data_IF_948339903218
#
_entry.id   IF_948339903218
#
_cell.length_a   1.000
_cell.length_b   1.000
_cell.length_c   1.000
_cell.angle_alpha   90.00
_cell.angle_beta   90.00
_cell.angle_gamma   90.00
#
_symmetry.space_group_name_H-M   'P 1'
#
loop_
_entity.id
_entity.type
_entity.pdbx_description
1 polymer ?
#
# COMPACT_ATOMS: atom_id res chain seq x y z
N UNK A 1 -32.77 38.09 4.15
CA UNK A 1 -31.37 38.63 4.96
C UNK A 1 -30.33 37.55 4.53
N UNK A 2 -29.76 37.74 3.61
CA UNK A 2 -28.71 36.86 2.97
C UNK A 2 -27.54 37.07 4.15
N UNK A 3 -26.86 35.91 5.52
CA UNK A 3 -25.71 36.30 5.91
C UNK A 3 -24.70 35.85 4.98
N UNK A 4 -23.68 37.43 4.39
CA UNK A 4 -23.00 37.12 4.09
C UNK A 4 -21.61 36.07 4.36
N UNK A 5 -21.29 34.82 4.28
CA UNK A 5 -20.80 34.04 4.98
C UNK A 5 -19.13 34.66 4.25
N UNK A 6 -18.86 35.35 5.32
CA UNK A 6 -17.25 35.59 5.70
C UNK A 6 -16.48 34.25 5.63
N UNK A 7 -14.88 34.51 5.41
CA UNK A 7 -13.98 33.90 5.30
C UNK A 7 -14.08 33.57 6.70
N UNK A 8 -14.29 33.74 7.79
CA UNK A 8 -13.95 33.38 8.45
C UNK A 8 -14.96 31.84 9.07
N UNK A 9 -16.03 32.23 8.85
CA UNK A 9 -17.60 31.05 8.64
C UNK A 9 -16.98 29.73 7.90
N UNK A 10 -16.76 30.22 6.70
CA UNK A 10 -16.64 29.01 5.87
C UNK A 10 -15.27 28.26 6.47
N UNK A 11 -13.69 28.82 6.90
CA UNK A 11 -13.72 28.28 7.40
C UNK A 11 -13.58 27.64 8.88
N UNK A 12 -13.95 27.78 9.71
CA UNK A 12 -15.43 27.50 10.76
C UNK A 12 -15.77 26.10 10.54
N UNK A 13 -16.40 26.18 9.63
CA UNK A 13 -17.32 24.80 8.37
C UNK A 13 -16.00 23.54 7.98
N UNK A 14 -15.53 24.22 7.12
CA UNK A 14 -14.23 23.56 7.20
C UNK A 14 -13.55 22.70 8.13
N UNK A 15 -13.41 23.44 9.18
CA UNK A 15 -13.08 22.84 10.51
C UNK A 15 -14.18 21.49 11.13
N UNK A 16 -15.20 21.73 11.39
CA UNK A 16 -16.46 21.60 11.27
C UNK A 16 -16.83 19.78 10.76
N UNK A 17 -16.42 20.50 9.24
CA UNK A 17 -16.46 18.94 8.25
C UNK A 17 -15.00 17.75 8.73
N UNK A 18 -13.82 18.36 8.75
CA UNK A 18 -12.80 17.91 8.39
C UNK A 18 -12.41 17.13 10.36
N UNK A 19 -13.21 17.62 11.51
CA UNK A 19 -13.39 16.83 12.75
C UNK A 19 -14.46 15.78 12.51
N UNK A 20 -15.68 15.84 11.89
CA UNK A 20 -16.68 15.15 11.11
C UNK A 20 -15.98 13.67 10.48
N UNK A 21 -15.36 13.94 9.49
CA UNK A 21 -15.00 13.03 8.80
C UNK A 21 -13.75 12.43 9.66
N UNK A 22 -12.85 13.04 10.53
CA UNK A 22 -11.92 12.45 11.53
C UNK A 22 -13.08 11.37 12.13
N UNK A 23 -13.66 11.60 12.63
CA UNK A 23 -14.47 10.92 13.62
C UNK A 23 -15.38 9.72 12.72
N UNK A 24 -15.80 10.10 11.66
CA UNK A 24 -16.33 9.04 10.97
C UNK A 24 -15.54 7.60 10.66
N UNK A 25 -14.23 8.24 9.80
CA UNK A 25 -13.11 7.29 9.38
C UNK A 25 -12.53 6.91 10.93
N UNK A 26 -12.64 7.11 12.37
CA UNK A 26 -12.82 6.09 13.40
C UNK A 26 -13.22 5.01 13.54
N UNK A 27 -14.48 5.61 13.65
CA UNK A 27 -15.46 4.44 13.89
C UNK A 27 -15.14 3.65 12.62
N UNK A 28 -15.16 4.09 11.49
CA UNK A 28 -14.94 2.62 10.37
C UNK A 28 -13.89 2.17 11.12
N UNK A 29 -13.10 2.43 11.16
CA UNK A 29 -11.59 1.62 12.32
C UNK A 29 -11.83 0.71 13.26
N UNK A 30 -12.59 1.22 14.15
CA UNK A 30 -13.07 0.46 14.94
C UNK A 30 -14.18 -0.55 14.91
N UNK A 31 -15.32 -0.65 13.69
CA UNK A 31 -15.79 -1.13 13.25
C UNK A 31 -15.53 -2.33 12.26
N UNK A 32 -14.71 -2.13 11.14
CA UNK A 32 -13.81 -2.73 10.23
C UNK A 32 -12.51 -4.14 10.94
N UNK A 33 -11.90 -3.25 12.03
CA UNK A 33 -10.86 -4.37 12.94
C UNK A 33 -11.54 -5.12 13.82
N UNK A 34 -13.20 -5.03 14.17
CA UNK A 34 -13.69 -6.28 15.21
C UNK A 34 -13.31 -7.55 14.97
N UNK A 35 -12.98 -8.53 15.25
CA UNK A 35 -13.26 -9.97 14.85
C UNK A 35 -14.50 -9.98 14.70
N UNK A 36 -14.92 -10.71 13.85
CA UNK A 36 -16.53 -11.67 13.04
C UNK A 36 -16.82 -12.93 13.55
N UNK A 37 -17.35 -12.86 14.75
CA UNK A 37 -17.75 -14.11 15.15
C UNK A 37 -18.72 -15.23 14.58
N UNK A 38 -18.90 -14.93 13.58
CA UNK A 38 -19.19 -15.72 12.32
C UNK A 38 -19.39 -16.11 10.73
N UNK A 39 -17.91 -16.26 10.69
CA UNK A 39 -17.21 -16.96 10.06
C UNK A 39 -17.17 -17.81 9.34
N UNK A 40 -17.36 -18.71 8.76
CA UNK A 40 -17.05 -20.10 8.18
C UNK A 40 -15.65 -20.79 8.60
N UNK A 41 -15.06 -21.57 9.03
CA UNK A 41 -13.96 -21.89 9.08
C UNK A 41 -13.85 -22.24 7.50
N UNK A 42 -12.67 -21.71 7.12
CA UNK A 42 -13.06 -22.01 5.37
C UNK A 42 -11.23 -21.57 5.11
N UNK A 43 -10.55 -22.72 4.90
CA UNK A 43 -8.66 -22.60 4.45
C UNK A 43 -9.18 -23.33 3.14
N UNK A 44 -8.87 -22.73 1.91
CA UNK A 44 -8.65 -23.39 1.05
C UNK A 44 -7.34 -23.27 0.93
N UNK A 45 -6.16 -24.30 0.32
CA UNK A 45 -5.07 -24.22 -0.35
C UNK A 45 -4.80 -23.30 -0.51
N UNK A 46 -3.64 -22.40 -0.24
CA UNK A 46 -2.90 -20.88 -0.63
C UNK A 46 -1.86 -21.53 -1.41
N UNK A 47 -1.40 -20.84 -2.15
CA UNK A 47 -0.05 -20.14 -2.89
C UNK A 47 0.41 -19.23 -2.50
N UNK A 48 1.12 -18.40 -2.20
CA UNK A 48 1.59 -17.66 -1.45
C UNK A 48 3.18 -17.06 -2.30
N UNK A 49 2.69 -15.48 -3.42
CA UNK A 49 3.40 -14.96 -3.83
C UNK A 49 4.34 -13.73 -3.23
N UNK A 50 5.51 -13.98 -3.12
CA UNK A 50 6.30 -12.96 -2.25
C UNK A 50 7.53 -12.43 -3.31
N UNK A 51 6.95 -10.91 -4.12
CA UNK A 51 8.04 -10.83 -4.86
C UNK A 51 8.50 -9.66 -4.26
N UNK A 52 10.51 -10.11 -4.34
CA UNK A 52 11.42 -9.57 -3.40
C UNK A 52 12.43 -8.53 -4.83
N UNK A 53 13.21 -7.79 -4.18
CA UNK A 53 14.65 -6.78 -4.72
C UNK A 53 14.83 -6.46 -3.81
N UNK A 54 16.50 -6.19 -4.02
CA UNK A 54 16.84 -5.82 -2.04
C UNK A 54 16.49 -6.83 -0.99
N UNK A 55 17.09 -6.09 -0.03
CA UNK A 55 17.52 -6.48 1.43
C UNK A 55 16.36 -5.28 1.81
N UNK A 56 15.28 -5.69 1.75
CA UNK A 56 14.36 -4.60 2.80
C UNK A 56 14.62 -5.04 4.44
N UNK A 57 14.21 -3.65 5.23
CA UNK A 57 14.74 -3.80 6.74
C UNK A 57 13.82 -5.04 7.17
N UNK A 58 14.55 -5.81 8.29
CA UNK A 58 14.09 -6.76 8.48
C UNK A 58 13.20 -7.84 7.52
N UNK A 59 13.86 -7.73 6.22
CA UNK A 59 13.45 -8.71 5.28
C UNK A 59 13.69 -10.28 6.07
N UNK A 60 14.69 -11.05 6.48
CA UNK A 60 14.46 -11.92 6.99
C UNK A 60 13.07 -12.33 8.14
N UNK A 61 13.16 -11.84 9.21
CA UNK A 61 11.69 -12.39 10.43
C UNK A 61 10.57 -11.99 9.79
N UNK A 62 10.59 -10.64 8.38
CA UNK A 62 9.29 -10.48 7.59
C UNK A 62 8.53 -11.87 7.10
N UNK A 63 10.06 -11.93 6.39
CA UNK A 63 10.02 -13.47 5.37
C UNK A 63 9.83 -15.05 5.99
N UNK A 64 10.37 -14.94 7.27
CA UNK A 64 10.34 -16.15 8.79
C UNK A 64 9.08 -16.27 8.92
N UNK A 65 7.98 -15.10 9.12
CA UNK A 65 6.58 -15.20 9.41
C UNK A 65 5.72 -16.09 8.70
N UNK A 66 6.14 -16.00 7.57
CA UNK A 66 5.63 -16.60 6.22
C UNK A 66 5.61 -18.40 6.46
N UNK A 67 6.45 -18.65 6.85
CA UNK A 67 6.72 -20.17 6.96
C UNK A 67 6.05 -19.97 8.47
N UNK A 68 5.76 -19.79 9.75
CA UNK A 68 5.22 -19.92 10.75
C UNK A 68 3.73 -19.42 10.88
N UNK A 69 3.20 -19.64 9.73
CA UNK A 69 1.55 -19.84 9.48
C UNK A 69 1.16 -21.03 10.28
N UNK A 70 0.02 -20.65 11.14
CA UNK A 70 -0.91 -21.99 11.04
C UNK A 70 -2.02 -21.54 10.02
N UNK A 71 -1.78 -22.62 9.39
CA UNK A 71 -2.22 -22.82 8.19
C UNK A 71 -2.26 -23.99 7.62
N UNK A 72 -3.45 -25.17 7.37
CA UNK A 72 -3.15 -26.32 6.73
C UNK A 72 -2.72 -26.57 5.95
N UNK A 73 -2.81 -25.97 4.69
CA UNK A 73 -2.05 -26.06 3.12
C UNK A 73 -1.77 -24.74 2.38
N UNK A 74 -0.45 -24.61 2.61
CA UNK A 74 0.06 -23.40 1.53
C UNK A 74 1.70 -24.05 1.28
N UNK A 75 1.51 -22.94 0.20
CA UNK A 75 2.62 -22.88 -0.88
C UNK A 75 3.33 -21.76 -0.47
N UNK A 76 4.80 -21.34 -0.25
CA UNK A 76 5.75 -20.07 -0.49
C UNK A 76 5.90 -20.11 -1.57
N UNK A 77 5.95 -19.03 -2.88
CA UNK A 77 6.91 -18.93 -3.67
C UNK A 77 7.52 -17.20 -3.48
N UNK A 78 9.18 -17.53 -3.83
CA UNK A 78 9.70 -16.13 -3.65
C UNK A 78 10.29 -15.88 -4.88
N UNK A 79 10.06 -14.71 -5.49
CA UNK A 79 10.56 -14.43 -6.62
C UNK A 79 11.82 -13.37 -6.52
N UNK A 80 12.92 -13.13 -7.40
CA UNK A 80 13.97 -12.14 -7.68
C UNK A 80 14.26 -12.14 -9.45
N UNK A 81 14.61 -10.57 -9.38
CA UNK A 81 14.69 -10.52 -10.81
C UNK A 81 15.87 -11.34 -11.71
N UNK A 82 17.13 -10.82 -10.30
CA UNK A 82 18.59 -11.55 -10.50
C UNK A 82 19.21 -12.63 -9.50
N UNK A 83 20.08 -12.97 -10.13
CA UNK A 83 20.55 -13.88 -9.03
C UNK A 83 21.75 -13.88 -8.29
N UNK A 84 22.47 -12.41 -8.50
CA UNK A 84 22.92 -11.89 -7.80
C UNK A 84 22.18 -10.68 -6.82
N UNK A 85 20.89 -11.27 -6.81
CA UNK A 85 19.93 -10.05 -5.50
C UNK A 85 20.33 -10.54 -4.36
N UNK A 86 20.53 -9.87 -3.37
CA UNK A 86 21.21 -10.01 -2.23
C UNK A 86 19.99 -10.83 -1.35
N UNK A 87 18.78 -10.15 -1.68
CA UNK A 87 17.60 -11.16 -1.04
C UNK A 87 17.82 -12.70 -1.33
N UNK A 88 18.51 -13.57 -2.13
CA UNK A 88 18.59 -15.00 -2.74
C UNK A 88 18.98 -15.14 -1.31
N UNK A 89 20.41 -14.99 -0.93
CA UNK A 89 20.75 -15.54 0.39
C UNK A 89 20.16 -16.05 1.63
N UNK A 90 18.88 -14.56 2.13
CA UNK A 90 17.99 -14.63 3.05
C UNK A 90 17.19 -16.25 2.82
N UNK A 91 16.55 -15.81 1.74
CA UNK A 91 15.75 -17.04 1.05
C UNK A 91 16.38 -18.45 1.31
N UNK A 92 17.33 -18.96 1.03
CA UNK A 92 17.98 -19.90 0.72
C UNK A 92 18.36 -20.10 2.56
N UNK A 93 18.65 -19.35 3.47
CA UNK A 93 18.86 -19.66 4.24
C UNK A 93 17.45 -20.11 5.26
N UNK A 94 15.93 -19.20 4.86
CA UNK A 94 15.13 -20.03 5.14
C UNK A 94 14.81 -21.01 4.77
N UNK A 95 14.59 -21.28 3.92
CA UNK A 95 14.70 -22.67 3.19
C UNK A 95 15.27 -24.13 3.50
N UNK A 96 16.56 -23.39 4.18
CA UNK A 96 17.23 -24.41 4.59
C UNK A 96 16.81 -24.54 6.43
N UNK A 97 16.32 -23.77 6.87
CA UNK A 97 15.76 -23.65 8.32
C UNK A 97 14.51 -24.19 8.38
N UNK A 98 13.56 -24.30 7.10
CA UNK A 98 12.06 -24.98 7.25
C UNK A 98 12.12 -25.87 6.08
N UNK A 99 12.99 -26.99 5.95
CA UNK A 99 12.90 -27.86 5.03
C UNK A 99 11.55 -28.61 4.83
N UNK A 100 10.82 -28.64 5.66
CA UNK A 100 9.34 -29.20 6.05
C UNK A 100 8.38 -28.75 5.46
N UNK A 101 8.68 -27.36 4.78
CA UNK A 101 7.84 -25.98 4.19
C UNK A 101 7.75 -26.33 2.65
N UNK A 102 6.31 -26.04 2.28
CA UNK A 102 6.49 -26.66 0.56
C UNK A 102 6.33 -25.09 0.32
N UNK A 103 8.04 -24.27 0.07
CA UNK A 103 8.60 -23.42 -0.48
C UNK A 103 9.44 -23.55 -1.18
N UNK A 104 9.82 -22.27 -2.70
CA UNK A 104 10.62 -22.31 -3.28
C UNK A 104 10.88 -20.80 -3.69
N UNK A 105 12.08 -20.59 -4.66
CA UNK A 105 12.87 -19.47 -4.97
C UNK A 105 12.92 -19.52 -6.17
N UNK A 106 12.11 -18.69 -7.25
CA UNK A 106 11.95 -18.42 -8.66
C UNK A 106 13.20 -16.98 -8.98
N UNK A 107 14.09 -17.48 -9.46
CA UNK A 107 14.97 -16.98 -10.45
C UNK A 107 15.25 -16.39 -11.40
N UNK A 108 15.33 -15.33 -11.65
CA UNK A 108 14.83 -15.09 -13.26
C UNK A 108 13.52 -14.24 -13.64
N UNK A 109 13.10 -13.09 -14.33
CA UNK A 109 11.89 -12.74 -14.37
C UNK A 109 12.06 -12.52 -16.04
N UNK A 110 11.13 -13.17 -17.15
CA UNK A 110 11.10 -12.95 -18.11
C UNK A 110 10.74 -11.77 -18.42
N UNK A 111 11.01 -10.64 -19.81
CA UNK A 111 10.07 -9.60 -20.12
C UNK A 111 8.69 -9.97 -19.77
N UNK A 112 7.52 -9.36 -19.57
CA UNK A 112 6.62 -9.37 -19.46
C UNK A 112 6.04 -7.84 -19.40
N UNK A 113 6.38 -6.72 -18.86
CA UNK A 113 5.81 -5.26 -18.35
C UNK A 113 6.90 -4.60 -18.16
N UNK A 114 6.45 -3.28 -17.63
CA UNK A 114 7.06 -2.12 -17.18
C UNK A 114 7.13 -2.37 -15.50
N UNK A 115 5.76 -2.62 -15.22
CA UNK A 115 5.50 -2.70 -13.74
C UNK A 115 6.48 -4.34 -12.77
N UNK A 116 7.77 -3.77 -12.11
CA UNK A 116 8.46 -4.84 -11.55
C UNK A 116 7.91 -6.45 -10.65
N UNK A 117 7.13 -5.38 -9.84
CA UNK A 117 6.27 -6.30 -9.16
C UNK A 117 5.23 -7.33 -9.79
N UNK A 118 4.66 -6.86 -10.88
CA UNK A 118 3.82 -8.12 -12.03
C UNK A 118 4.51 -8.94 -12.36
N UNK A 119 5.81 -7.96 -13.12
CA UNK A 119 6.94 -8.91 -13.43
C UNK A 119 6.97 -10.98 -13.14
N UNK A 120 7.29 -10.37 -11.21
CA UNK A 120 7.69 -11.23 -10.57
C UNK A 120 6.63 -11.69 -10.02
N UNK A 121 5.34 -11.40 -10.25
CA UNK A 121 4.20 -12.39 -10.20
C UNK A 121 3.85 -13.13 -11.37
N UNK A 122 3.65 -13.14 -12.51
CA UNK A 122 4.26 -13.65 -13.48
C UNK A 122 5.22 -14.72 -13.52
N UNK A 123 6.10 -14.69 -13.17
CA UNK A 123 7.64 -15.46 -13.38
C UNK A 123 6.66 -16.70 -12.19
N UNK A 124 6.09 -16.54 -10.95
CA UNK A 124 5.73 -17.47 -10.12
C UNK A 124 4.51 -18.22 -10.79
N UNK A 125 3.28 -17.63 -11.62
CA UNK A 125 2.53 -18.24 -11.42
C UNK A 125 2.60 -19.74 -12.56
N UNK A 126 3.97 -19.76 -13.09
CA UNK A 126 3.88 -21.31 -13.54
C UNK A 126 4.34 -22.47 -12.37
N UNK A 127 4.60 -22.13 -11.35
CA UNK A 127 4.90 -22.64 -10.18
C UNK A 127 4.12 -22.86 -9.18
N UNK A 128 2.82 -22.02 -9.23
CA UNK A 128 1.60 -22.38 -8.70
C UNK A 128 1.07 -23.58 -8.01
N UNK A 129 0.91 -24.02 -6.95
CA UNK A 129 -0.12 -25.86 -7.10
C UNK A 129 -1.58 -25.77 -6.42
N UNK A 130 -1.81 -23.99 -6.28
CA UNK A 130 -3.19 -23.94 -5.16
C UNK A 130 -4.04 -22.97 -6.23
N UNK A 131 -5.10 -23.26 -6.32
CA UNK A 131 -6.66 -22.27 -6.78
C UNK A 131 -6.76 -21.22 -6.02
N UNK A 132 -6.08 -21.26 -5.14
CA UNK A 132 -6.12 -19.25 -4.11
C UNK A 132 -4.81 -18.83 -4.26
N UNK A 133 -4.85 -17.60 -4.15
CA UNK A 133 -3.45 -17.24 -3.96
C UNK A 133 -2.86 -15.83 -3.31
N UNK A 134 -2.54 -15.79 -2.58
CA UNK A 134 -2.05 -14.49 -1.58
C UNK A 134 -0.86 -14.03 -2.45
N UNK A 135 -0.97 -12.24 -2.91
CA UNK A 135 0.03 -11.68 -3.20
C UNK A 135 0.23 -10.65 -1.66
N UNK A 136 1.94 -10.91 -1.21
CA UNK A 136 2.38 -9.94 -0.43
C UNK A 136 3.88 -9.64 -0.63
N UNK A 137 3.60 -8.26 -0.07
CA UNK A 137 5.14 -7.43 -0.45
C UNK A 137 6.05 -7.87 0.52
N UNK A 138 7.35 -7.79 -0.11
CA UNK A 138 8.82 -8.06 1.06
C UNK A 138 8.71 -7.95 2.48
N UNK A 139 8.30 -6.26 2.65
CA UNK A 139 8.58 -5.58 3.98
C UNK A 139 7.14 -6.23 5.10
N UNK A 140 6.45 -6.82 4.62
CA UNK A 140 5.12 -7.49 5.52
C UNK A 140 5.80 -8.36 6.51
N UNK A 141 4.97 -8.33 7.79
CA UNK A 141 5.49 -9.49 8.90
C UNK A 141 4.14 -9.45 9.30
N UNK A 142 3.75 -10.94 9.70
CA UNK A 142 2.34 -11.10 9.66
C UNK A 142 2.44 -12.13 11.36
N UNK A 143 0.70 -12.40 11.93
CA UNK A 143 0.80 -13.54 12.71
C UNK A 143 0.35 -14.50 12.45
N UNK A 144 0.70 -15.59 13.27
CA UNK A 144 0.43 -17.15 12.76
C UNK A 144 -1.13 -17.11 12.04
N UNK A 145 -1.83 -16.48 13.01
CA UNK A 145 -3.64 -16.49 12.59
C UNK A 145 -3.48 -16.02 11.41
N UNK A 146 -3.41 -15.20 10.51
CA UNK A 146 -3.24 -14.05 9.34
C UNK A 146 -3.86 -14.41 8.37
N UNK A 147 -3.53 -15.85 7.97
CA UNK A 147 -3.99 -16.60 6.84
C UNK A 147 -5.20 -16.93 6.80
N UNK A 148 -5.36 -17.45 7.83
CA UNK A 148 -6.81 -18.55 8.53
C UNK A 148 -7.94 -17.48 8.76
N UNK A 149 -7.57 -16.24 9.44
CA UNK A 149 -8.74 -15.48 9.38
C UNK A 149 -9.11 -14.56 8.18
N UNK A 150 -8.40 -14.19 7.42
CA UNK A 150 -8.35 -13.54 6.18
C UNK A 150 -8.81 -14.79 5.25
N UNK A 151 -8.95 -15.55 4.73
CA UNK A 151 -9.62 -17.14 4.39
C UNK A 151 -10.81 -17.40 4.40
N UNK A 152 -11.36 -17.21 5.69
CA UNK A 152 -12.97 -17.06 6.31
C UNK A 152 -13.63 -16.24 5.37
N UNK A 153 -13.28 -15.16 4.90
CA UNK A 153 -14.00 -13.98 4.12
C UNK A 153 -14.71 -14.72 3.24
N UNK A 154 -13.43 -15.49 2.45
CA UNK A 154 -13.47 -16.36 0.99
C UNK A 154 -14.82 -17.06 0.80
N UNK A 155 -15.18 -17.67 2.41
CA UNK A 155 -16.54 -18.38 2.17
C UNK A 155 -17.68 -17.35 1.73
N UNK A 156 -17.75 -16.27 1.57
CA UNK A 156 -18.92 -15.43 1.61
C UNK A 156 -20.05 -15.04 0.45
N UNK A 157 -20.25 -15.18 -0.24
CA UNK A 157 -20.99 -15.95 -1.73
C UNK A 157 -20.48 -14.18 -2.73
N UNK A 158 -20.23 -14.84 -3.49
CA UNK A 158 -19.38 -13.60 -4.54
C UNK A 158 -18.44 -12.75 -4.05
N UNK A 159 -17.23 -12.92 -2.98
CA UNK A 159 -16.18 -12.72 -2.43
C UNK A 159 -15.34 -12.64 -3.53
N UNK A 160 -14.73 -12.27 -4.30
CA UNK A 160 -13.28 -12.35 -5.00
C UNK A 160 -12.27 -11.71 -4.78
N UNK A 161 -12.15 -11.07 -3.65
CA UNK A 161 -10.55 -10.89 -3.37
C UNK A 161 -11.12 -9.82 -2.17
N UNK A 162 -10.02 -10.73 -1.00
CA UNK A 162 -9.53 -10.46 0.49
C UNK A 162 -8.29 -9.54 0.67
N UNK A 163 -8.42 -8.31 1.35
CA UNK A 163 -7.71 -7.23 1.51
C UNK A 163 -7.34 -7.09 3.08
N UNK A 164 -6.32 -6.55 3.52
CA UNK A 164 -5.84 -6.74 4.83
C UNK A 164 -5.81 -5.01 5.21
N UNK A 165 -6.00 -4.41 6.48
CA UNK A 165 -5.43 -3.56 7.26
C UNK A 165 -3.96 -3.62 7.49
N UNK A 166 -2.79 -2.80 7.01
CA UNK A 166 -1.60 -3.05 7.68
C UNK A 166 -1.21 -1.52 8.38
N UNK A 167 -0.47 -1.55 9.90
CA UNK A 167 -0.16 -0.46 10.29
C UNK A 167 1.25 -0.78 10.25
N UNK A 168 2.06 0.27 10.05
CA UNK A 168 3.12 0.68 9.94
C UNK A 168 4.12 0.64 11.88
N UNK A 169 5.27 -0.15 11.32
CA UNK A 169 6.14 -0.12 12.36
C UNK A 169 7.28 -0.01 12.31
N UNK A 170 8.33 0.09 13.45
CA UNK A 170 10.03 0.53 13.68
C UNK A 170 10.03 2.01 13.46
N UNK A 171 10.69 2.68 14.01
CA UNK A 171 10.61 4.02 13.89
C UNK A 171 12.27 4.24 14.31
N UNK A 172 13.17 4.10 13.76
CA UNK A 172 14.23 4.20 13.93
C UNK A 172 15.03 5.80 13.09
N UNK A 173 14.35 5.59 12.17
CA UNK A 173 14.67 7.58 12.03
C UNK A 173 13.45 8.52 11.53
N UNK A 174 13.59 9.40 11.25
CA UNK A 174 12.66 10.18 11.23
C UNK A 174 11.49 10.17 10.09
N UNK A 175 12.35 9.96 8.81
CA UNK A 175 11.05 9.46 7.88
C UNK A 175 9.98 8.40 7.81
N UNK A 176 10.93 7.13 8.94
CA UNK A 176 9.97 6.01 9.11
C UNK A 176 8.87 6.16 10.65
N UNK A 177 8.92 7.54 10.97
CA UNK A 177 8.40 8.08 12.18
C UNK A 177 7.44 8.86 11.47
N UNK A 178 7.74 9.54 10.68
CA UNK A 178 6.45 10.13 9.67
C UNK A 178 5.54 9.48 8.81
N UNK A 179 6.08 8.24 8.18
CA UNK A 179 5.85 7.40 7.78
C UNK A 179 4.39 6.98 8.42
N UNK A 180 5.20 6.06 9.66
CA UNK A 180 3.73 5.33 10.13
C UNK A 180 3.07 6.09 10.77
N UNK A 181 3.23 7.22 11.31
CA UNK A 181 2.18 8.51 11.67
C UNK A 181 0.98 8.42 10.58
N UNK A 182 1.57 8.62 9.37
CA UNK A 182 0.57 9.30 8.26
C UNK A 182 0.26 7.37 7.84
N UNK A 183 0.73 6.50 7.91
CA UNK A 183 -0.11 5.13 7.80
C UNK A 183 -1.10 4.55 8.79
N UNK A 184 -0.48 4.89 10.27
CA UNK A 184 -1.70 4.33 11.20
C UNK A 184 -2.66 5.24 11.76
N UNK A 185 -3.00 6.44 11.27
CA UNK A 185 -3.16 7.32 11.24
C UNK A 185 -4.31 7.56 10.15
N UNK A 186 -4.18 8.63 9.29
CA UNK A 186 -5.07 9.13 7.94
C UNK A 186 -5.39 7.88 7.31
N UNK A 187 -3.83 7.19 6.86
CA UNK A 187 -3.85 6.02 5.96
C UNK A 187 -5.14 4.79 6.46
N UNK A 188 -4.42 4.70 7.40
CA UNK A 188 -5.55 3.48 8.09
C UNK A 188 -6.90 3.50 8.14
N UNK A 189 -7.59 4.69 8.26
CA UNK A 189 -8.39 5.40 8.66
C UNK A 189 -9.22 5.47 7.33
N UNK A 190 -9.07 5.70 6.50
CA UNK A 190 -8.81 6.39 4.86
C UNK A 190 -9.64 4.75 4.25
N UNK A 191 -8.83 3.50 4.51
CA UNK A 191 -9.03 2.58 3.68
C UNK A 191 -10.25 1.78 4.70
N UNK A 192 -10.21 2.20 6.13
CA UNK A 192 -11.40 1.45 6.59
C UNK A 192 -12.84 2.42 6.55
N UNK A 193 -13.05 4.15 6.24
CA UNK A 193 -13.57 4.35 5.67
C UNK A 193 -14.37 4.21 4.15
N UNK A 194 -13.51 3.87 3.38
CA UNK A 194 -13.56 3.29 2.29
C UNK A 194 -14.28 2.11 2.22
N UNK A 195 -13.81 0.91 2.72
CA UNK A 195 -14.51 0.30 2.91
C UNK A 195 -15.86 -0.32 3.57
N UNK A 196 -16.15 0.54 4.87
CA UNK A 196 -17.58 0.59 4.99
C UNK A 196 -18.22 1.37 4.31
N UNK A 197 -17.78 2.15 3.31
CA UNK A 197 -18.94 2.69 2.06
C UNK A 197 -19.34 1.68 1.00
N UNK A 198 -17.91 0.85 0.92
CA UNK A 198 -18.07 -0.20 -0.28
C UNK A 198 -17.58 0.10 -1.55
N UNK A 199 -16.51 1.40 -1.29
CA UNK A 199 -15.55 1.39 -2.15
C UNK A 199 -14.46 1.01 -2.77
N UNK A 200 -14.03 0.59 -4.04
CA UNK A 200 -12.91 -0.36 -4.09
C UNK A 200 -11.81 0.45 -3.84
N UNK A 201 -11.16 -0.04 -2.52
CA UNK A 201 -9.54 0.57 -1.81
C UNK A 201 -9.05 -1.17 -1.62
N UNK A 202 -8.12 -1.50 -2.64
CA UNK A 202 -7.54 -2.96 -2.25
C UNK A 202 -5.72 -2.33 -1.47
N UNK A 203 -5.68 -2.69 -0.64
CA UNK A 203 -4.30 -2.97 -0.15
C UNK A 203 -3.28 -3.50 -0.63
N UNK A 204 -2.61 -3.12 -1.81
CA UNK A 204 -1.37 -4.08 -2.57
C UNK A 204 -0.34 -5.72 -1.80
N UNK A 205 -0.64 -4.92 -0.19
CA UNK A 205 0.73 -5.78 0.86
C UNK A 205 0.08 -7.05 1.44
N UNK A 206 -1.44 -7.07 0.87
CA UNK A 206 -1.82 -8.53 1.03
C UNK A 206 -3.53 -8.69 0.09
N UNK A 207 -3.36 -9.26 -0.43
CA UNK A 207 -4.29 -9.65 -1.86
C UNK A 207 -4.40 -11.21 -1.96
N UNK A 208 -5.68 -11.79 -0.92
CA UNK A 208 -6.20 -12.79 -1.21
C UNK A 208 -7.07 -13.26 -2.47
N UNK A 209 -7.17 -13.98 -3.70
CA UNK A 209 -7.83 -14.02 -4.51
C UNK A 209 -7.83 -15.28 -4.89
N UNK A 210 -9.31 -16.47 -5.33
CA UNK A 210 -9.34 -17.15 -5.83
C UNK A 210 -8.57 -16.94 -7.26
N UNK A 211 -7.98 -18.30 -8.14
CA UNK A 211 -7.34 -17.93 -9.53
C UNK A 211 -8.13 -17.45 -10.76
N UNK A 212 -9.69 -18.07 -10.38
CA UNK A 212 -10.49 -18.11 -11.45
C UNK A 212 -11.07 -16.23 -11.33
N UNK A 213 -10.94 -16.28 -10.35
CA UNK A 213 -11.09 -14.02 -10.09
C UNK A 213 -10.06 -13.48 -10.78
N UNK A 214 -8.58 -13.92 -10.74
CA UNK A 214 -7.75 -13.46 -11.27
C UNK A 214 -7.59 -13.49 -13.15
N UNK A 215 -8.21 -14.78 -13.51
CA UNK A 215 -8.53 -15.01 -14.82
C UNK A 215 -9.52 -14.22 -15.31
N UNK A 216 -10.46 -14.57 -14.57
CA UNK A 216 -11.62 -13.70 -15.09
C UNK A 216 -11.66 -12.09 -15.50
N UNK A 217 -10.97 -11.27 -14.06
CA UNK A 217 -10.16 -10.06 -14.82
C UNK A 217 -9.00 -9.80 -16.24
N UNK A 218 -8.44 -11.30 -16.91
CA UNK A 218 -7.67 -11.15 -17.81
C UNK A 218 -5.88 -11.00 -17.08
N UNK A 219 -5.71 -11.87 -15.45
CA UNK A 219 -4.66 -12.47 -15.38
C UNK A 219 -4.00 -11.02 -15.04
N UNK A 220 -2.60 -11.30 -14.85
CA UNK A 220 -1.49 -10.44 -14.76
C UNK A 220 -1.18 -9.45 -15.73
N UNK A 221 -1.72 -10.07 -16.88
CA UNK A 221 -1.72 -9.34 -18.07
C UNK A 221 -1.81 -8.00 -18.01
N UNK A 222 -3.21 -8.23 -17.77
CA UNK A 222 -3.81 -6.73 -17.50
C UNK A 222 -3.62 -5.56 -17.06
N UNK A 223 -2.73 -6.08 -15.96
CA UNK A 223 -1.86 -5.04 -15.26
C UNK A 223 -0.53 -4.80 -15.56
N UNK A 224 0.05 -5.21 -16.21
CA UNK A 224 1.71 -5.29 -16.46
C UNK A 224 1.90 -4.18 -16.46
N UNK A 225 1.37 -3.11 -16.91
CA UNK A 225 2.04 -1.87 -17.15
C UNK A 225 1.18 -0.41 -16.16
N UNK A 226 0.95 -1.03 -15.07
CA UNK A 226 -0.30 -0.29 -13.81
C UNK A 226 0.87 0.06 -13.18
N UNK A 227 1.52 1.84 -12.42
CA UNK A 227 2.10 1.34 -10.87
C UNK A 227 0.86 1.30 -9.70
N UNK A 228 -0.50 1.25 -10.15
CA UNK A 228 -1.25 0.95 -8.81
C UNK A 228 -2.12 -0.51 -9.41
N UNK A 229 -1.38 -1.63 -9.49
CA UNK A 229 -2.14 -2.75 -9.76
C UNK A 229 -2.50 -3.26 -8.98
N UNK A 230 -2.80 -2.99 -7.83
CA UNK A 230 -3.63 -3.82 -6.38
C UNK A 230 -4.96 -2.97 -6.65
N UNK A 231 -4.86 -1.88 -6.89
CA UNK A 231 -6.19 -0.92 -7.14
C UNK A 231 -6.69 -1.28 -8.19
N UNK A 232 -5.77 -1.53 -9.44
CA UNK A 232 -6.50 -1.99 -10.77
C UNK A 232 -7.19 -3.11 -10.72
N UNK A 233 -6.50 -4.37 -10.25
CA UNK A 233 -7.05 -5.63 -9.75
C UNK A 233 -8.48 -5.44 -9.42
N UNK A 234 -8.48 -4.78 -7.63
CA UNK A 234 -9.84 -4.30 -7.48
C UNK A 234 -10.57 -3.84 -8.22
N UNK A 235 -10.20 -3.16 -8.73
CA UNK A 235 -11.52 -2.22 -10.19
C UNK A 235 -11.90 -3.27 -10.82
N UNK A 236 -11.12 -3.71 -11.30
CA UNK A 236 -11.57 -4.98 -12.30
C UNK A 236 -12.08 -5.98 -11.60
N UNK A 237 -11.86 -6.65 -10.37
CA UNK A 237 -12.85 -7.53 -9.82
C UNK A 237 -13.96 -7.08 -9.29
N UNK A 238 -14.16 -5.71 -8.68
CA UNK A 238 -15.48 -5.22 -8.99
C UNK A 238 -16.24 -4.95 -9.97
N UNK A 239 -15.90 -4.63 -11.37
CA UNK A 239 -16.25 -5.08 -12.59
C UNK A 239 -16.91 -5.74 -13.22
N UNK A 240 -16.12 -7.16 -12.94
CA UNK A 240 -16.22 -8.43 -13.21
C UNK A 240 -17.32 -9.36 -12.07
N UNK A 241 -18.42 -8.21 -11.15
CA UNK A 241 -19.55 -8.65 -10.48
C UNK A 241 -18.64 -9.07 -9.18
N UNK A 242 -17.92 -9.41 -8.52
CA UNK A 242 -17.39 -9.80 -7.38
C UNK A 242 -17.28 -8.48 -6.65
N UNK A 243 -17.41 -9.21 -5.06
CA UNK A 243 -16.99 -8.51 -3.88
C UNK A 243 -15.92 -8.05 -3.39
N UNK A 244 -15.28 -7.28 -2.92
CA UNK A 244 -13.97 -7.43 -1.84
C UNK A 244 -14.20 -7.08 -0.59
N UNK A 245 -13.44 -7.84 0.33
CA UNK A 245 -13.82 -7.47 1.84
C UNK A 245 -12.18 -7.38 2.53
N UNK A 246 -12.40 -6.18 3.29
CA UNK A 246 -11.41 -5.38 4.63
C UNK A 246 -11.69 -6.90 5.51
N UNK A 247 -10.04 -7.83 5.65
CA UNK A 247 -10.46 -8.63 6.69
C UNK A 247 -9.99 -7.72 7.82
N UNK A 248 -10.86 -8.00 9.17
CA UNK A 248 -10.52 -7.56 10.60
C UNK A 248 -8.88 -7.65 10.67
N UNK A 249 -8.71 -8.79 10.28
CA UNK A 249 -6.74 -9.15 11.22
C UNK A 249 -5.87 -7.98 9.86
N UNK A 250 -5.26 -7.08 10.87
CA UNK A 250 -3.99 -6.03 10.76
C UNK A 250 -2.77 -6.75 10.39
N UNK A 251 -1.55 -6.03 9.73
CA UNK A 251 -0.77 -7.24 8.99
C UNK A 251 0.45 -5.90 9.27
N UNK A 252 1.19 -6.17 9.77
CA UNK A 252 2.64 -5.44 10.33
C UNK A 252 3.38 -4.66 8.91
N UNK A 253 3.65 -3.21 8.83
CA UNK A 253 4.51 -3.24 7.61
C UNK A 253 5.79 -2.40 8.27
N UNK A 254 6.56 -2.94 8.17
CA UNK A 254 8.20 -2.29 8.96
C UNK A 254 8.50 -1.39 7.81
N UNK A 255 9.03 -0.74 8.63
CA UNK A 255 9.61 0.74 7.76
C UNK A 255 10.66 1.22 9.20
N UNK A 256 11.76 1.02 9.53
CA UNK A 256 12.76 1.12 10.67
C UNK A 256 13.57 2.39 10.05
N UNK A 257 14.16 2.41 9.23
CA UNK A 257 15.61 3.49 8.51
C UNK A 257 15.07 4.07 7.33
N UNK A 258 14.01 4.53 7.25
CA UNK A 258 13.59 5.57 6.06
C UNK A 258 14.31 6.58 6.18
N UNK A 259 14.24 7.27 5.34
CA UNK A 259 15.23 8.76 5.19
C UNK A 259 13.87 9.47 4.90
N UNK A 260 13.74 10.76 5.82
CA UNK A 260 12.89 12.19 5.27
C UNK A 260 12.39 12.37 3.67
N UNK A 261 13.53 11.70 3.11
CA UNK A 261 13.42 12.26 1.01
C UNK A 261 12.40 10.92 0.96
N UNK A 262 13.03 9.49 1.17
CA UNK A 262 12.49 8.50 1.03
C UNK A 262 10.62 8.40 1.43
N UNK A 263 10.10 9.29 2.58
CA UNK A 263 9.09 9.63 2.96
C UNK A 263 8.70 10.65 1.85
N UNK A 264 9.20 11.72 1.58
CA UNK A 264 8.49 12.58 0.20
C UNK A 264 8.04 11.83 -0.97
N UNK A 265 9.48 11.10 -1.07
CA UNK A 265 9.22 10.39 -2.78
C UNK A 265 7.86 9.82 -2.18
N UNK A 266 7.66 8.52 -1.53
CA UNK A 266 6.31 7.79 -1.21
C UNK A 266 5.63 8.80 -1.46
N UNK A 267 5.20 9.52 -0.79
CA UNK A 267 3.66 9.74 -0.62
C UNK A 267 3.36 10.98 -1.86
N UNK A 268 4.23 11.88 -2.69
CA UNK A 268 4.03 12.19 -3.90
C UNK A 268 3.81 11.14 -5.24
N UNK A 269 4.21 9.88 -5.22
CA UNK A 269 3.82 8.68 -5.86
C UNK A 269 2.79 8.74 -5.49
N UNK A 270 2.40 8.81 -4.36
CA UNK A 270 0.73 8.05 -3.83
C UNK A 270 -0.19 8.99 -3.63
N UNK A 271 0.16 10.21 -3.83
CA UNK A 271 -0.44 11.47 -4.38
C UNK A 271 -0.62 11.67 -6.25
N UNK A 272 0.02 11.42 -6.33
CA UNK A 272 -0.23 11.15 -8.03
C UNK A 272 -0.92 9.60 -8.51
N UNK A 273 -0.78 9.13 -7.71
CA UNK A 273 -1.90 7.72 -7.95
C UNK A 273 -2.91 7.62 -8.00
N UNK A 274 -3.28 9.09 -6.69
CA UNK A 274 -4.62 8.83 -6.34
C UNK A 274 -5.63 10.23 -7.11
N UNK A 275 -4.55 10.95 -7.50
CA UNK A 275 -4.86 12.06 -8.42
C UNK A 275 -5.64 11.18 -9.82
N UNK A 276 -4.96 10.38 -10.59
CA UNK A 276 -5.30 8.93 -11.40
C UNK A 276 -6.50 8.27 -11.13
N UNK A 277 -6.59 7.84 -9.94
CA UNK A 277 -7.66 7.27 -9.76
C UNK A 277 -8.97 7.43 -8.76
N UNK A 278 -8.94 8.35 -8.46
CA UNK A 278 -10.13 9.10 -7.89
C UNK A 278 -9.59 10.62 -7.60
N UNK A 279 -10.16 11.27 -9.07
CA UNK A 279 -9.77 12.82 -8.30
C UNK A 279 -10.47 13.38 -7.61
N UNK A 280 -11.86 13.31 -7.63
CA UNK A 280 -12.51 13.93 -6.80
C UNK A 280 -12.03 14.08 -5.48
N UNK A 281 -11.89 12.75 -4.68
CA UNK A 281 -11.08 12.51 -3.51
C UNK A 281 -10.22 12.98 -3.10
N UNK A 282 -8.99 12.88 -4.24
CA UNK A 282 -7.76 13.81 -4.21
C UNK A 282 -7.75 15.04 -4.07
N UNK A 283 -8.49 16.04 -5.44
CA UNK A 283 -9.03 17.46 -5.00
C UNK A 283 -9.59 17.88 -2.81
N UNK A 284 -10.60 17.48 -2.52
CA UNK A 284 -11.11 17.45 -1.49
C UNK A 284 -10.05 16.93 -0.33
N UNK A 285 -8.79 16.08 -0.43
CA UNK A 285 -8.31 15.25 0.39
C UNK A 285 -7.60 16.55 1.45
N UNK A 286 -7.36 17.72 1.01
CA UNK A 286 -6.79 18.71 2.12
C UNK A 286 -7.68 19.19 2.92
N UNK A 287 -9.07 19.15 2.58
CA UNK A 287 -10.51 19.91 3.97
C UNK A 287 -10.45 18.24 4.67
N UNK A 288 -9.65 17.54 4.60
CA UNK A 288 -9.39 16.63 6.25
C UNK A 288 -8.50 16.62 6.79
N UNK A 289 -7.18 17.54 6.37
CA UNK A 289 -6.16 17.75 7.05
C UNK A 289 -6.29 19.26 7.99
N UNK A 290 -6.40 18.51 9.40
CA UNK A 290 -7.18 19.45 10.92
C UNK A 290 -5.52 20.67 10.77
N UNK A 291 -4.75 19.96 11.07
CA UNK A 291 -3.30 21.21 10.72
C UNK A 291 -3.40 22.08 9.29
N UNK A 292 -3.78 21.96 8.68
CA UNK A 292 -3.55 23.15 7.60
C UNK A 292 -4.81 23.86 7.44
N UNK A 293 -5.98 23.31 8.21
CA UNK A 293 -7.10 23.76 7.77
C UNK A 293 -7.30 24.90 9.14
N UNK A 294 -6.61 24.56 10.31
CA UNK A 294 -6.18 25.26 11.38
C UNK A 294 -5.39 26.09 11.13
N UNK A 295 -4.55 26.45 10.56
CA UNK A 295 -3.29 27.19 10.10
C UNK A 295 -3.78 28.15 9.28
N UNK A 296 -4.61 27.48 8.46
CA UNK A 296 -5.57 28.68 7.24
C UNK A 296 -6.32 30.02 7.97
N UNK A 297 -6.98 28.82 9.07
CA UNK A 297 -8.23 29.76 9.85
C UNK A 297 -7.33 30.54 10.65
N UNK A 298 -6.20 30.04 11.40
CA UNK A 298 -5.47 31.44 12.36
C UNK A 298 -4.89 32.68 11.78
N UNK A 299 -4.45 32.32 10.31
CA UNK A 299 -3.65 33.19 9.50
C UNK A 299 -4.92 34.05 8.76
N UNK A 300 -6.14 33.73 8.73
CA UNK A 300 -6.86 34.70 7.92
C UNK A 300 -7.98 35.23 8.70
N UNK A 301 -7.91 34.76 10.35
CA UNK A 301 -8.52 35.45 11.33
C UNK A 301 -7.24 36.15 11.98
N UNK A 302 -8.19 37.55 12.51
CA UNK A 302 -7.61 38.51 13.68
C UNK A 302 -8.03 38.29 15.02
N UNK A 303 -8.77 36.91 15.31
CA UNK A 303 -9.31 36.89 16.59
C UNK A 303 -8.92 35.67 17.36
N UNK A 304 -8.34 35.55 18.11
CA UNK A 304 -8.32 34.68 19.78
C UNK A 304 -9.08 33.00 19.19
N UNK A 305 -9.92 33.28 18.63
CA UNK A 305 -10.90 32.06 18.59
C UNK A 305 -10.20 31.29 17.24
N UNK A 306 -9.73 31.93 16.33
CA UNK A 306 -9.55 31.38 15.53
C UNK A 306 -7.64 30.30 15.39
N UNK A 307 -7.41 31.15 16.44
CA UNK A 307 -6.22 30.61 17.18
C UNK A 307 -6.44 29.60 18.30
N UNK A 308 -7.34 29.57 19.07
CA UNK A 308 -7.75 28.34 19.97
C UNK A 308 -8.19 27.31 19.21
N UNK A 309 -8.76 27.49 17.48
CA UNK A 309 -9.17 26.97 16.90
C UNK A 309 -8.09 25.68 16.17
N UNK A 310 -7.23 26.27 15.67
CA UNK A 310 -5.90 25.86 15.67
C UNK A 310 -4.93 24.49 16.44
N UNK A 311 -5.11 25.51 17.98
CA UNK A 311 -4.33 24.32 18.91
C UNK A 311 -5.55 23.31 19.05
N UNK A 312 -6.65 22.85 18.63
CA UNK A 312 -7.75 22.43 18.81
C UNK A 312 -7.86 21.36 17.61
N UNK A 313 -7.86 21.74 16.32
CA UNK A 313 -7.85 20.96 15.50
C UNK A 313 -5.81 20.31 15.29
N UNK A 314 -4.81 20.62 15.50
CA UNK A 314 -3.45 19.91 15.75
C UNK A 314 -4.07 19.18 17.09
N UNK A 315 -4.15 19.49 17.88
CA UNK A 315 -4.59 18.01 19.35
C UNK A 315 -5.32 17.16 18.54
N UNK A 316 -6.57 17.80 17.64
CA UNK A 316 -7.27 16.21 17.45
C UNK A 316 -6.46 15.29 16.79
N UNK A 317 -5.55 16.03 15.78
CA UNK A 317 -4.69 15.63 14.98
C UNK A 317 -3.83 14.61 15.57
N UNK A 318 -3.37 14.98 16.54
CA UNK A 318 -1.97 14.33 17.09
C UNK A 318 -3.09 13.16 18.26
N UNK A 319 -4.28 13.36 18.52
CA UNK A 319 -5.20 12.29 19.34
C UNK A 319 -5.47 11.62 18.32
N UNK A 320 -5.77 11.74 17.26
CA UNK A 320 -5.95 10.40 16.06
C UNK A 320 -5.20 9.68 15.96
N UNK A 321 -3.80 10.27 15.47
CA UNK A 321 -2.89 9.85 15.24
C UNK A 321 -2.02 8.69 16.33
N UNK A 322 -1.77 9.46 17.56
CA UNK A 322 -1.73 8.29 18.86
C UNK A 322 -2.40 7.19 19.15
N UNK A 323 -4.11 7.31 18.86
CA UNK A 323 -5.31 6.76 19.69
C UNK A 323 -5.18 5.97 18.16
N UNK A 324 -5.33 5.87 16.89
CA UNK A 324 -5.42 5.06 15.91
C UNK A 324 -4.28 3.68 16.02
N UNK A 325 -3.16 4.43 15.77
CA UNK A 325 -1.33 3.94 16.65
C UNK A 325 -1.70 2.82 17.41
N UNK A 326 -1.48 2.97 18.96
CA UNK A 326 -2.62 2.48 19.98
C UNK A 326 -3.71 1.16 19.66
N UNK A 327 -4.45 1.62 18.81
CA UNK A 327 -5.20 0.73 18.08
C UNK A 327 -5.29 -0.65 17.53
N UNK A 328 -4.36 0.01 16.62
CA UNK A 328 -3.42 -1.02 15.45
C UNK A 328 -2.85 -1.64 16.14
N UNK A 329 -1.70 -1.07 17.23
CA UNK A 329 -0.52 -1.95 17.59
C UNK A 329 -0.62 -2.46 18.52
N UNK A 330 -1.69 -1.96 19.42
CA UNK A 330 -1.68 -2.33 20.79
C UNK A 330 -0.47 -1.44 21.66
N UNK A 331 -0.01 -0.37 21.17
CA UNK A 331 1.19 0.51 22.28
C UNK A 331 0.93 1.54 21.57
N UNK A 332 1.27 2.90 22.39
CA UNK A 332 1.38 4.23 21.60
C UNK A 332 2.35 4.70 21.22
N UNK A 333 2.22 5.20 20.26
CA UNK A 333 3.76 5.59 19.86
C UNK A 333 4.26 6.67 20.69
N UNK A 334 5.74 6.35 21.00
CA UNK A 334 6.61 7.48 22.16
C UNK A 334 5.95 9.02 21.53
N UNK A 335 6.10 10.19 22.56
CA UNK A 335 5.24 11.01 22.34
C UNK A 335 6.75 11.79 21.92
N UNK A 336 7.57 11.96 21.81
CA UNK A 336 8.12 12.79 20.53
C UNK A 336 8.38 12.12 19.35
N UNK A 337 7.68 10.99 18.56
CA UNK A 337 7.10 10.63 17.65
C UNK A 337 5.78 11.58 17.19
N UNK A 338 5.05 11.98 18.21
CA UNK A 338 3.81 12.27 18.67
C UNK A 338 3.37 14.04 18.10
N UNK A 339 4.68 14.78 18.49
CA UNK A 339 4.86 16.06 18.30
C UNK A 339 5.69 16.11 16.59
N UNK A 340 5.77 14.72 16.15
CA UNK A 340 5.88 15.25 14.52
C UNK A 340 4.40 14.87 13.55
N UNK A 341 3.79 14.82 14.35
CA UNK A 341 2.14 14.72 13.75
C UNK A 341 1.74 15.85 12.85
N UNK A 342 2.14 17.26 13.76
CA UNK A 342 1.16 18.66 13.14
C UNK A 342 2.68 18.47 11.58
N UNK A 343 3.71 18.53 11.75
CA UNK A 343 5.29 18.64 11.35
C UNK A 343 4.86 17.93 9.79
N UNK A 344 4.33 16.37 9.62
CA UNK A 344 3.50 15.81 8.79
C UNK A 344 3.06 16.01 7.63
N UNK A 345 1.78 16.66 8.35
CA UNK A 345 0.42 17.30 7.93
C UNK A 345 1.05 18.97 7.05
N UNK A 346 1.69 19.13 7.57
CA UNK A 346 2.55 20.53 6.87
C UNK A 346 2.63 20.03 5.63
N UNK A 347 3.95 19.13 5.69
CA UNK A 347 4.42 18.37 4.77
C UNK A 347 3.86 17.96 3.47
N UNK A 348 2.84 17.20 3.90
CA UNK A 348 1.92 16.72 2.84
C UNK A 348 1.01 17.79 1.98
N UNK A 349 1.08 19.01 2.01
CA UNK A 349 0.34 19.90 1.34
C UNK A 349 1.08 20.37 0.17
N UNK A 350 2.35 20.58 0.12
CA UNK A 350 3.49 20.71 -0.89
C UNK A 350 3.30 19.80 -2.28
N UNK A 351 3.36 18.52 -1.55
CA UNK A 351 3.44 17.31 -2.11
C UNK A 351 2.30 16.75 -3.06
N UNK A 352 0.69 17.19 -2.06
CA UNK A 352 -0.39 17.30 -3.06
C UNK A 352 -0.33 18.42 -3.77
N UNK A 353 0.35 19.46 -4.15
CA UNK A 353 0.67 20.71 -5.40
C UNK A 353 1.70 20.16 -6.09
N UNK A 354 2.39 19.60 -5.88
CA UNK A 354 3.65 19.13 -6.73
C UNK A 354 2.87 17.88 -7.49
N UNK A 355 1.72 17.43 -7.12
CA UNK A 355 0.80 15.93 -7.50
C UNK A 355 -0.18 16.82 -8.42
N UNK A 356 -0.27 17.85 -8.53
CA UNK A 356 -1.86 18.39 -9.26
C UNK A 356 -0.70 18.56 -10.56
N UNK A 357 0.40 18.77 -10.88
CA UNK A 357 0.86 20.00 -11.96
C UNK A 357 2.16 18.47 -12.61
N UNK A 358 3.32 17.71 -11.95
CA UNK A 358 4.04 16.52 -11.97
C UNK A 358 3.56 15.20 -12.63
N UNK A 359 3.82 14.32 -13.48
CA UNK A 359 3.32 13.39 -13.67
C UNK A 359 4.66 12.38 -13.18
N UNK A 360 5.71 12.57 -13.32
CA UNK A 360 7.07 11.69 -12.69
C UNK A 360 7.34 11.35 -11.51
N UNK A 361 7.44 9.93 -11.55
CA UNK A 361 7.32 9.03 -10.48
C UNK A 361 8.70 8.25 -10.40
N UNK A 362 9.85 8.20 -9.05
CA UNK A 362 10.40 7.48 -9.00
C UNK A 362 10.49 6.27 -8.55
N UNK A 363 10.38 4.96 -8.82
CA UNK A 363 10.40 4.07 -8.42
C UNK A 363 10.80 2.65 -8.36
N UNK A 364 11.78 2.14 -7.14
CA UNK A 364 12.57 1.25 -7.27
C UNK A 364 14.08 1.75 -8.10
N UNK A 365 14.64 2.99 -8.53
CA UNK A 365 15.15 3.42 -9.30
C UNK A 365 15.37 3.82 -10.58
N UNK A 366 13.86 3.62 -10.83
CA UNK A 366 13.49 3.83 -12.23
C UNK A 366 12.53 5.35 -12.68
N UNK A 367 13.03 6.20 -13.58
CA UNK A 367 12.15 7.24 -13.55
C UNK A 367 10.74 6.72 -14.39
N UNK A 368 9.73 7.26 -14.08
CA UNK A 368 8.29 6.57 -15.34
C UNK A 368 7.81 8.12 -14.85
N UNK A 369 6.98 8.02 -15.85
CA UNK A 369 5.92 8.98 -16.50
C UNK A 369 4.41 8.53 -16.20
N UNK A 370 3.59 8.85 -15.65
CA UNK A 370 2.24 8.34 -15.29
C UNK A 370 1.24 8.74 -15.91
N UNK A 371 0.26 8.07 -16.57
CA UNK A 371 -0.51 8.33 -17.30
C UNK A 371 -1.84 8.00 -16.84
N UNK A 372 -3.10 8.05 -18.10
CA UNK A 372 -4.45 7.30 -17.49
C UNK A 372 -4.44 6.53 -16.76
N UNK A 373 -5.16 6.48 -16.10
CA UNK A 373 -5.44 4.76 -15.00
C UNK A 373 -3.94 4.42 -14.17
N UNK A 374 -2.69 5.12 -14.05
CA UNK A 374 -1.77 4.85 -13.77
C UNK A 374 -0.53 4.36 -14.66
N UNK A 375 -1.02 3.94 -16.35
CA UNK A 375 -0.15 3.64 -16.96
C UNK A 375 1.20 3.92 -16.54
N UNK A 376 2.26 2.93 -16.65
CA UNK A 376 3.69 3.69 -16.69
C UNK A 376 3.54 4.04 -18.05
N UNK A 377 4.49 5.28 -18.75
CA UNK A 377 5.15 5.16 -19.56
C UNK A 377 7.06 5.56 -19.10
N UNK A 378 8.24 4.12 -19.47
CA UNK A 378 9.22 4.43 -19.52
C UNK A 378 10.02 6.24 -19.74
N UNK A 379 10.49 6.56 -19.55
CA UNK A 379 11.51 7.88 -20.02
C UNK A 379 12.45 7.81 -20.30
N UNK A 380 12.74 6.35 -20.13
CA UNK A 380 14.26 6.19 -20.56
C UNK A 380 13.95 4.23 -21.49
N UNK A 381 14.96 4.22 -22.45
CA UNK A 381 14.92 2.58 -22.70
C UNK A 381 15.40 1.94 -21.72
N UNK A 382 15.07 0.42 -21.03
CA UNK A 382 15.57 0.08 -20.25
C UNK A 382 16.92 -0.30 -20.45
N UNK A 383 17.98 -0.11 -19.92
CA UNK A 383 18.95 -0.73 -20.06
C UNK A 383 19.53 -2.09 -20.32
N UNK A 384 18.50 -3.02 -20.10
CA UNK A 384 18.89 -4.58 -20.64
C UNK A 384 18.21 -4.39 -22.09
N UNK A 385 17.32 -4.06 -22.68
CA UNK A 385 16.99 -3.57 -24.60
C UNK A 385 18.71 -2.99 -24.73
N UNK A 386 18.99 -2.55 -24.27
CA UNK A 386 20.20 -1.22 -25.26
C UNK A 386 21.26 -2.50 -25.34
N UNK A 387 21.70 -3.30 -23.87
CA UNK A 387 22.78 -4.64 -24.38
C UNK A 387 22.31 -5.45 -25.20
N UNK A 388 20.74 -5.76 -25.36
CA UNK A 388 20.91 -7.39 -26.39
C UNK A 388 20.42 -6.76 -27.88
N UNK A 389 20.08 -5.85 -28.02
CA UNK A 389 20.28 -5.01 -29.56
C UNK A 389 21.61 -4.81 -29.77
N UNK A 390 22.52 -4.21 -29.08
CA UNK A 390 23.67 -4.48 -29.21
C UNK A 390 24.82 -6.15 -29.23
N UNK A 391 24.35 -6.63 -29.01
CA UNK A 391 24.56 -7.98 -28.93
C UNK A 391 24.06 -8.75 -30.24
N UNK A 392 22.89 -8.18 -30.16
CA UNK A 392 22.33 -8.62 -32.13
C UNK A 392 22.67 -7.78 -32.89
N UNK A 393 23.10 -6.62 -33.13
CA UNK A 393 23.74 -6.40 -34.25
C UNK A 393 25.25 -6.72 -34.34
N UNK A 394 26.04 -6.62 -33.35
CA UNK A 394 27.49 -7.96 -33.45
C UNK A 394 27.40 -9.33 -33.87
N UNK A 395 26.04 -10.20 -33.58
CA UNK A 395 26.17 -10.99 -34.32
C UNK A 395 25.71 -11.10 -35.73
N UNK A 396 24.82 -10.39 -36.43
CA UNK A 396 24.50 -9.96 -37.60
C UNK A 396 25.79 -9.14 -38.21
N UNK A 397 26.49 -8.76 -37.89
CA UNK A 397 28.33 -8.17 -38.60
C UNK A 397 29.38 -9.24 -38.69
N UNK A 398 28.77 -10.50 -37.97
CA UNK A 398 29.70 -11.25 -38.30
C UNK A 398 29.32 -12.43 -39.73
N UNK A 399 28.04 -12.73 -39.74
CA UNK A 399 27.62 -13.54 -40.59
C UNK A 399 27.34 -13.19 -41.76
N UNK A 400 28.42 -11.63 -42.55
CA UNK A 400 28.11 -11.33 -43.32
C UNK A 400 29.54 -10.95 -44.37
N UNK A 401 30.56 -11.70 -44.13
CA UNK A 401 31.43 -12.04 -44.83
C UNK A 401 31.46 -13.45 -45.07
N UNK A 402 31.45 -14.30 -45.79
CA UNK A 402 32.07 -15.20 -46.20
C UNK A 402 31.21 -15.47 -47.76
#
# INVERSE_FOLDING_TARGET
MMVALNANHLLGLAAVVAVGMTLVSFVALLWVTRPRRNLADHTPPVTIYKPLKGVDEGLEANLRSFFQLDYPTYQLLFCVADADDPAVAVVEGLLREFPDRDAALVVGCPPFGLNPKVVSLAAMERYRKHDTILISDSNVRVHPAYLRESACYLAEPGVGLVTNLFVGVGEAQTGAVLENLSLNGFIAGGVALASMFRLTCVVGKSMLLPVRVLEAIGGFAAVRNLLAEDQAIGLRVRKAGYSIRLSHHVIENVNESRSFRWFLNRHSRWYKIRRRLALPAFLVEPLSNLTIIGLVWALSGESGIAWGGLLVLVGLGVFRDAFQTRWLRGTFPRLRHLLLSPVKDLFLLPIWFDALVDQRVNWRGNRYRIGRFTRLRSTRVPRTVRRRTRRIRRLRSRDGQH
#
